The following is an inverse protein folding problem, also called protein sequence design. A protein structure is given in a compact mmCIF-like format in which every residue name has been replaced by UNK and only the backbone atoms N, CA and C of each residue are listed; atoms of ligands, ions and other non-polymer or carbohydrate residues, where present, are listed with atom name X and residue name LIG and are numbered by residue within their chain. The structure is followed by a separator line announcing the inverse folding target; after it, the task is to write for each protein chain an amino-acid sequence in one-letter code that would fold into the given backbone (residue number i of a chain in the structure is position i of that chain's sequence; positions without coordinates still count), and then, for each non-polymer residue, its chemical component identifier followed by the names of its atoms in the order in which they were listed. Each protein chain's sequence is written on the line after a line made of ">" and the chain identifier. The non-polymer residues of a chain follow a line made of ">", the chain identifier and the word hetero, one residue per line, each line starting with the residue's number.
data_IF_940270535985
#
_entry.id   IF_940270535985
#
_cell.length_a   1.000
_cell.length_b   1.000
_cell.length_c   1.000
_cell.angle_alpha   90.00
_cell.angle_beta   90.00
_cell.angle_gamma   90.00
#
_symmetry.space_group_name_H-M   'P 1'
#
loop_
_entity.id
_entity.type
_entity.pdbx_description
1 polymer ?
#
# COMPACT_ATOMS: atom_id res chain seq x y z
N UNK A 1 5.73 8.91 2.34
CA UNK A 1 4.73 8.06 1.82
C UNK A 1 4.25 7.55 3.28
N UNK A 2 4.92 7.02 4.07
CA UNK A 2 4.53 6.18 5.49
C UNK A 2 3.25 7.19 6.10
N UNK A 3 3.90 8.25 6.67
CA UNK A 3 2.40 9.57 7.13
C UNK A 3 1.40 9.43 6.32
N UNK A 4 1.83 9.68 5.20
CA UNK A 4 0.81 9.77 4.04
C UNK A 4 -0.73 8.66 4.27
N UNK A 5 0.00 7.32 4.03
CA UNK A 5 -0.98 6.02 4.52
C UNK A 5 -1.39 6.22 5.62
N UNK A 6 -0.59 6.66 7.09
CA UNK A 6 -1.18 6.67 8.58
C UNK A 6 -2.33 7.93 8.52
N UNK A 7 -2.65 8.50 7.79
CA UNK A 7 -3.56 9.20 8.05
C UNK A 7 -4.81 9.23 7.21
N UNK A 8 -4.90 8.83 5.76
CA UNK A 8 -5.38 7.88 5.08
C UNK A 8 -6.13 6.83 5.37
N UNK A 9 -5.46 6.09 6.36
CA UNK A 9 -6.22 5.18 7.07
C UNK A 9 -6.58 6.27 8.34
N UNK A 10 -6.40 6.57 8.96
CA UNK A 10 -6.73 7.37 10.20
C UNK A 10 -8.08 7.82 10.01
N UNK A 11 -8.34 8.89 8.60
CA UNK A 11 -9.01 9.74 7.92
C UNK A 11 -10.49 8.44 7.96
N UNK A 12 -9.82 7.70 6.95
CA UNK A 12 -10.95 6.49 6.18
C UNK A 12 -11.44 5.83 8.04
N UNK A 13 -10.76 5.26 8.90
CA UNK A 13 -11.14 4.79 10.30
C UNK A 13 -12.23 5.43 10.40
N UNK A 14 -12.00 7.10 10.93
CA UNK A 14 -13.74 7.96 11.37
C UNK A 14 -14.39 7.53 10.71
N UNK A 15 -14.29 7.63 9.35
CA UNK A 15 -15.96 7.51 8.45
C UNK A 15 -15.95 6.17 8.41
N UNK A 16 -15.13 5.52 8.45
CA UNK A 16 -16.16 3.80 8.98
C UNK A 16 -16.64 3.69 10.38
N UNK A 17 -16.46 4.02 10.84
CA UNK A 17 -16.86 3.77 12.40
C UNK A 17 -16.07 3.16 13.71
N UNK A 18 -14.96 2.91 13.04
CA UNK A 18 -14.34 1.34 13.57
C UNK A 18 -13.35 2.02 14.73
N UNK A 19 -14.03 1.47 15.85
CA UNK A 19 -13.59 1.78 17.28
C UNK A 19 -12.03 0.96 17.55
N UNK A 20 -11.62 2.10 18.20
CA UNK A 20 -10.02 1.20 19.11
C UNK A 20 -11.20 -0.03 20.02
N UNK A 21 -10.27 -1.19 20.22
CA UNK A 21 -8.98 -1.55 19.80
C UNK A 21 -9.12 -2.28 18.25
N UNK A 22 -9.94 -2.16 17.49
CA UNK A 22 -10.09 -3.15 16.14
C UNK A 22 -9.18 -2.47 15.20
N UNK A 23 -8.31 -3.53 15.07
CA UNK A 23 -6.91 -2.62 13.21
C UNK A 23 -7.98 -3.26 12.52
N UNK A 24 -8.96 -3.58 12.00
CA UNK A 24 -9.26 -3.55 10.84
C UNK A 24 -11.20 -3.89 11.35
N UNK A 25 -11.80 -3.76 10.48
CA UNK A 25 -13.49 -3.92 10.20
C UNK A 25 -13.57 -5.29 9.99
N UNK A 26 -14.62 -6.04 10.78
CA UNK A 26 -15.20 -6.92 10.69
C UNK A 26 -15.29 -7.46 8.87
N UNK A 27 -14.96 -8.72 8.45
CA UNK A 27 -15.12 -8.73 6.86
C UNK A 27 -16.27 -8.91 6.72
N UNK A 28 -17.59 -9.87 7.19
CA UNK A 28 -18.94 -9.48 7.30
C UNK A 28 -18.92 -8.03 7.16
N UNK A 29 -18.73 -6.96 7.95
CA UNK A 29 -19.21 -5.29 7.62
C UNK A 29 -18.97 -4.81 6.67
N UNK A 30 -17.57 -5.17 6.50
CA UNK A 30 -16.62 -4.85 4.96
C UNK A 30 -17.49 -5.44 3.63
N UNK A 31 -18.04 -6.20 3.45
CA UNK A 31 -18.96 -7.00 2.60
C UNK A 31 -19.86 -6.02 2.07
N UNK A 32 -20.63 -5.10 3.12
CA UNK A 32 -21.65 -5.08 2.65
C UNK A 32 -21.49 -3.31 3.31
N UNK A 33 -20.29 -3.02 3.97
CA UNK A 33 -20.37 -1.37 3.57
C UNK A 33 -19.13 -1.02 2.79
N UNK A 34 -19.69 -0.43 1.47
CA UNK A 34 -18.13 0.25 1.03
C UNK A 34 -17.00 1.06 1.70
N UNK A 35 -17.40 2.23 3.02
CA UNK A 35 -16.56 2.49 3.97
C UNK A 35 -15.73 1.46 4.58
N UNK A 36 -16.32 0.54 5.33
CA UNK A 36 -15.39 -0.55 5.94
C UNK A 36 -14.45 -0.85 4.80
N UNK A 37 -14.94 -1.80 4.07
CA UNK A 37 -13.82 -2.22 2.74
C UNK A 37 -12.49 -0.99 2.80
N UNK A 38 -13.35 0.38 2.07
CA UNK A 38 -12.36 1.24 2.23
C UNK A 38 -10.68 1.70 2.98
N UNK A 39 -11.45 1.66 3.79
CA UNK A 39 -11.03 1.52 5.69
C UNK A 39 -9.50 0.05 5.63
N UNK A 40 -10.22 -1.10 5.44
CA UNK A 40 -9.47 -2.76 5.45
C UNK A 40 -8.45 -2.16 4.45
N UNK A 41 -9.21 -1.52 3.09
CA UNK A 41 -8.27 -1.89 1.95
C UNK A 41 -6.96 -0.80 1.95
N UNK A 42 -7.32 0.88 2.82
CA UNK A 42 -6.39 1.37 3.04
C UNK A 42 -4.82 0.87 4.00
N UNK A 43 -5.83 -0.02 5.47
CA UNK A 43 -4.85 -0.26 6.23
C UNK A 43 -3.64 -1.41 5.94
N UNK A 44 -4.40 -2.58 5.18
CA UNK A 44 -3.74 -3.72 4.12
C UNK A 44 -2.49 -3.24 3.33
N UNK A 45 -2.64 -1.63 2.42
CA UNK A 45 -2.19 -1.02 1.60
C UNK A 45 -0.52 -0.57 2.61
N UNK A 46 -1.20 0.21 3.76
CA UNK A 46 -0.21 0.41 4.73
C UNK A 46 1.03 -0.58 5.52
N UNK A 47 0.33 -1.96 5.67
CA UNK A 47 0.98 -2.79 6.09
C UNK A 47 2.05 -3.24 5.15
N UNK A 48 1.31 -3.53 4.02
CA UNK A 48 2.21 -4.19 2.81
C UNK A 48 3.12 -3.45 2.17
N UNK A 49 3.09 -2.07 3.21
CA UNK A 49 4.38 -1.36 2.95
C UNK A 49 5.48 -1.59 4.08
N UNK A 50 4.73 -1.39 4.65
CA UNK A 50 5.29 -1.79 6.42
C UNK A 50 6.12 -3.03 6.06
N UNK A 51 5.52 -4.15 5.47
CA UNK A 51 6.63 -5.69 5.02
C UNK A 51 7.78 -5.20 4.65
N UNK A 52 7.65 -4.78 3.45
CA UNK A 52 8.66 -4.08 2.21
C UNK A 52 9.52 -2.98 2.68
N UNK A 53 9.40 -2.02 3.75
CA UNK A 53 10.01 -0.98 4.01
C UNK A 53 11.43 -1.28 4.62
N UNK A 54 11.85 -2.40 5.84
CA UNK A 54 12.89 -2.69 5.99
C UNK A 54 14.20 -3.25 5.21
N UNK A 55 13.55 -3.88 4.03
CA UNK A 55 14.62 -4.53 2.55
C UNK A 55 14.52 -3.07 1.85
N UNK A 56 14.15 -2.14 1.26
CA UNK A 56 14.18 -0.99 0.55
C UNK A 56 15.32 -0.14 1.74
N UNK A 57 14.84 -0.09 2.51
CA UNK A 57 15.90 0.77 3.60
C UNK A 57 17.15 -0.11 3.64
N UNK A 58 17.40 -1.15 3.70
CA UNK A 58 18.83 -1.48 3.92
C UNK A 58 19.61 -1.58 2.26
N UNK A 59 18.61 -2.17 1.75
CA UNK A 59 19.21 -1.81 0.06
C UNK A 59 19.67 -0.38 -0.24
N UNK A 60 18.66 0.57 0.57
CA UNK A 60 19.45 2.17 0.04
C UNK A 60 20.63 2.75 0.63
N UNK A 61 20.49 2.04 2.41
CA UNK A 61 21.47 2.59 2.65
C UNK A 61 22.80 1.84 2.30
N UNK A 62 22.84 0.21 1.95
CA UNK A 62 23.87 -0.18 1.35
C UNK A 62 24.25 0.91 -0.02
N UNK A 63 23.53 0.92 -0.89
CA UNK A 63 24.01 1.71 -2.14
C UNK A 63 24.32 3.29 -2.14
N UNK A 64 23.97 3.58 -1.02
CA UNK A 64 23.84 5.17 -0.86
C UNK A 64 25.51 5.27 -0.55
N UNK A 65 25.77 4.45 0.38
CA UNK A 65 27.72 4.69 0.34
C UNK A 65 28.26 4.60 -0.70
N UNK A 66 28.22 3.92 -1.77
CA UNK A 66 29.19 3.50 -2.99
C UNK A 66 28.62 4.49 -4.21
N UNK A 67 27.27 4.27 -4.58
CA UNK A 67 26.25 4.81 -5.64
C UNK A 67 25.31 5.93 -4.68
N UNK A 68 25.59 6.85 -4.53
CA UNK A 68 24.48 8.11 -3.71
C UNK A 68 23.37 8.47 -4.85
N UNK A 69 24.42 8.74 -6.42
CA UNK A 69 23.15 8.97 -7.17
C UNK A 69 22.04 7.86 -7.37
N UNK A 70 22.46 6.80 -7.96
CA UNK A 70 21.79 5.84 -8.40
C UNK A 70 20.56 5.79 -6.80
N UNK A 71 21.39 5.41 -5.72
CA UNK A 71 20.99 5.09 -4.59
C UNK A 71 19.51 6.35 -4.01
N UNK A 72 19.11 7.57 -4.50
CA UNK A 72 18.67 8.51 -4.72
C UNK A 72 17.49 8.26 -5.86
N UNK A 73 18.09 7.83 -6.45
CA UNK A 73 16.59 7.82 -8.17
C UNK A 73 15.88 6.47 -7.41
N UNK A 74 16.41 5.65 -7.05
CA UNK A 74 15.95 4.28 -6.93
C UNK A 74 14.70 4.41 -5.86
N UNK A 75 16.03 5.03 -4.45
CA UNK A 75 14.65 5.41 -3.73
C UNK A 75 13.30 6.22 -3.84
N UNK A 76 13.68 7.12 -4.70
CA UNK A 76 12.52 8.61 -5.33
C UNK A 76 11.62 7.53 -5.90
N UNK A 77 12.17 6.85 -6.93
CA UNK A 77 11.05 6.23 -8.01
C UNK A 77 10.11 4.41 -7.02
N UNK A 78 10.78 4.21 -5.99
CA UNK A 78 9.85 3.24 -5.25
C UNK A 78 8.80 4.23 -4.86
N UNK A 79 9.17 5.51 -3.75
CA UNK A 79 8.62 6.09 -3.15
C UNK A 79 7.04 6.95 -3.70
N UNK A 80 7.43 6.98 -4.96
CA UNK A 80 6.49 7.64 -5.85
C UNK A 80 5.27 6.79 -6.56
N UNK A 81 6.18 5.39 -6.79
CA UNK A 81 5.26 4.30 -6.92
C UNK A 81 4.05 3.70 -5.85
N UNK A 82 4.65 3.54 -4.46
CA UNK A 82 3.82 3.53 -3.48
C UNK A 82 3.11 4.85 -3.27
N UNK A 83 2.86 5.56 -3.67
CA UNK A 83 1.70 7.07 -3.63
C UNK A 83 0.95 6.48 -4.92
N UNK A 84 1.09 6.14 -6.00
CA UNK A 84 0.23 5.80 -6.76
C UNK A 84 -0.22 4.43 -6.47
N UNK A 85 0.19 3.26 -6.11
CA UNK A 85 -0.69 2.39 -5.26
C UNK A 85 -1.60 2.47 -4.39
N UNK A 86 -0.90 3.03 -3.20
CA UNK A 86 -2.13 3.40 -2.15
C UNK A 86 -3.27 4.40 -3.09
N UNK A 87 -3.29 5.36 -4.04
CA UNK A 87 -4.30 6.32 -4.53
C UNK A 87 -5.12 5.18 -5.39
N UNK A 88 -4.10 4.28 -6.01
CA UNK A 88 -5.31 2.77 -6.33
C UNK A 88 -5.84 2.43 -5.54
N UNK A 89 -5.59 2.19 -4.57
CA UNK A 89 -6.48 1.46 -3.64
C UNK A 89 -7.95 2.53 -2.56
N UNK A 90 -7.69 3.78 -2.87
CA UNK A 90 -8.70 4.66 -2.65
C UNK A 90 -9.57 4.47 -3.77
N UNK A 91 -9.81 3.84 -4.91
CA UNK A 91 -10.76 4.02 -5.84
C UNK A 91 -11.33 3.07 -6.03
N UNK A 92 -11.58 1.78 -5.02
CA UNK A 92 -12.35 0.92 -4.54
C UNK A 92 -12.42 0.11 -5.94
N UNK A 93 -11.77 0.06 -6.76
CA UNK A 93 -12.20 -1.03 -7.82
C UNK A 93 -10.91 -1.84 -7.77
N UNK A 94 -10.54 -3.30 -8.08
CA UNK A 94 -9.35 -4.12 -7.68
C UNK A 94 -8.90 -3.85 -9.13
N UNK A 95 -9.04 -3.44 -10.39
CA UNK A 95 -8.26 -3.19 -11.70
C UNK A 95 -7.52 -2.20 -11.55
N UNK A 96 -8.01 -1.09 -10.93
CA UNK A 96 -6.90 0.45 -10.98
C UNK A 96 -5.94 0.30 -9.45
N UNK A 97 -5.64 -1.26 -9.12
CA UNK A 97 -4.21 -1.20 -8.36
C UNK A 97 -2.93 -1.29 -8.79
N UNK A 98 -3.04 -1.62 -10.56
CA UNK A 98 -2.26 -1.76 -11.50
C UNK A 98 -1.95 -0.53 -12.35
N UNK A 99 -1.81 0.96 -11.92
CA UNK A 99 -1.33 1.83 -12.46
C UNK A 99 0.04 2.26 -13.52
N UNK A 100 -0.25 2.63 -14.16
CA UNK A 100 1.49 2.26 -15.02
C UNK A 100 2.62 2.92 -14.18
N UNK A 101 2.12 3.85 -13.20
CA UNK A 101 3.13 3.91 -12.73
C UNK A 101 4.10 3.52 -11.47
N UNK A 102 2.65 2.39 -11.00
CA UNK A 102 2.98 0.90 -10.31
C UNK A 102 4.08 0.08 -11.03
N UNK A 103 3.63 -0.57 -12.50
CA UNK A 103 4.27 -1.06 -12.78
C UNK A 103 5.96 -0.67 -13.07
N UNK A 104 5.93 0.50 -13.50
CA UNK A 104 7.21 1.56 -13.81
C UNK A 104 8.22 1.39 -12.61
N UNK A 105 7.71 1.10 -11.39
CA UNK A 105 8.28 1.21 -9.88
C UNK A 105 8.76 0.29 -10.09
N UNK A 106 7.53 -1.19 -10.12
CA UNK A 106 8.45 -2.34 -9.79
C UNK A 106 9.26 -2.99 -11.08
N UNK A 107 9.27 -2.11 -12.04
CA UNK A 107 10.98 -2.84 -13.29
C UNK A 107 12.17 -2.35 -12.69
N UNK A 108 11.77 -1.53 -11.58
CA UNK A 108 13.74 -0.85 -10.65
C UNK A 108 14.07 -1.69 -9.55
N UNK A 109 13.18 -2.85 -9.45
CA UNK A 109 13.70 -3.72 -8.11
C UNK A 109 12.95 -5.23 -8.72
N UNK A 110 13.86 -5.89 -9.03
CA UNK A 110 13.34 -7.02 -9.85
C UNK A 110 12.49 -7.57 -8.89
N UNK A 111 10.95 -7.58 -8.96
CA UNK A 111 9.80 -7.92 -8.58
C UNK A 111 9.05 -7.82 -9.21
N UNK A 112 8.15 -8.80 -10.01
CA UNK A 112 6.95 -8.56 -10.53
C UNK A 112 5.41 -7.61 -9.94
N UNK A 113 4.89 -7.16 -10.39
CA UNK A 113 3.67 -6.84 -9.57
C UNK A 113 3.11 -7.85 -8.38
N UNK A 114 3.25 -7.49 -7.54
CA UNK A 114 2.69 -8.66 -6.63
C UNK A 114 1.33 -9.18 -6.69
N UNK A 115 1.35 -9.97 -7.05
CA UNK A 115 -0.12 -10.84 -7.75
C UNK A 115 -1.00 -11.19 -6.67
N UNK A 116 -0.36 -11.32 -5.26
CA UNK A 116 -0.75 -12.10 -3.63
C UNK A 116 -1.55 -11.50 -3.13
N UNK A 117 -2.41 -10.79 -3.74
CA UNK A 117 -4.22 -10.60 -2.59
C UNK A 117 -5.30 -11.46 -3.55
N UNK A 118 -5.61 -12.99 -3.55
CA UNK A 118 -7.13 -13.23 -3.33
C UNK A 118 -8.11 -12.29 -3.96
N UNK A 119 -8.92 -12.03 -4.12
CA UNK A 119 -10.38 -11.43 -4.06
C UNK A 119 -10.45 -11.64 -2.75
N UNK A 120 -10.82 -10.51 -1.76
CA UNK A 120 -11.07 -10.72 -0.26
C UNK A 120 -12.36 -12.11 -0.34
N UNK A 121 -11.89 -12.98 0.08
CA UNK A 121 -12.94 -14.37 -0.17
C UNK A 121 -14.26 -14.22 0.02
N UNK A 122 -14.94 -13.75 -0.56
CA UNK A 122 -16.37 -14.28 -0.65
C UNK A 122 -17.09 -15.51 -0.27
N UNK A 123 -16.92 -16.23 0.80
CA UNK A 123 -17.16 -17.03 1.14
C UNK A 123 -18.47 -16.92 1.61
N UNK A 124 -19.69 -16.95 1.48
CA UNK A 124 -20.16 -18.13 1.27
C UNK A 124 -20.60 -19.36 2.93
#
# INVERSE_FOLDING_TARGET
>A
MQMYQILSASGLRKVAGVKYPAVYAPDAEAAVDPKKMKFNCAQRAHANTLEFTPFVLALFGYLSVFHPIVASVGQTLWVVGRIGYTRGYHTGTPGNRINLVNRLSWTGIAGGPQRFLPPIRTKG
#
